data_IF_009228253753
#
_entry.id   IF_009228253753
#
_cell.length_a   1.000
_cell.length_b   1.000
_cell.length_c   1.000
_cell.angle_alpha   90.00
_cell.angle_beta   90.00
_cell.angle_gamma   90.00
#
_symmetry.space_group_name_H-M   'P 1'
#
loop_
_entity.id
_entity.type
_entity.pdbx_description
1 polymer ?
#
# COMPACT_ATOMS: atom_id res chain seq x y z
N UNK A 1 -3.56 -30.05 37.23
CA UNK A 1 -2.37 -30.19 36.04
C UNK A 1 -2.66 -30.38 34.46
N UNK A 2 -3.66 -30.53 34.09
CA UNK A 2 -4.79 -30.35 32.60
C UNK A 2 -4.75 -28.86 32.48
N UNK A 3 -5.44 -28.27 33.05
CA UNK A 3 -5.51 -26.40 33.13
C UNK A 3 -4.78 -25.83 32.82
N UNK A 4 -3.37 -26.34 33.93
CA UNK A 4 -2.12 -25.27 34.05
C UNK A 4 -1.29 -25.35 32.30
N UNK A 5 -0.87 -27.05 31.79
CA UNK A 5 -0.90 -27.16 30.49
C UNK A 5 -2.15 -26.43 29.38
N UNK A 6 -3.06 -26.61 29.76
CA UNK A 6 -3.62 -25.32 28.28
C UNK A 6 -3.30 -24.05 28.16
N UNK A 7 -3.36 -23.64 29.57
CA UNK A 7 -2.89 -22.09 29.58
C UNK A 7 -1.53 -21.99 29.42
N UNK A 8 -0.54 -22.81 29.75
CA UNK A 8 0.50 -22.40 28.55
C UNK A 8 0.66 -22.86 27.60
N UNK A 9 -0.04 -23.49 26.70
CA UNK A 9 -0.06 -23.89 24.83
C UNK A 9 -0.79 -23.14 24.47
N UNK A 10 -1.86 -22.50 25.37
CA UNK A 10 -2.72 -21.09 24.57
C UNK A 10 -1.50 -19.68 24.49
N UNK A 11 -0.77 -19.93 25.87
CA UNK A 11 0.00 -18.77 26.13
C UNK A 11 1.40 -18.88 24.71
N UNK A 12 1.35 -20.10 24.12
CA UNK A 12 2.50 -20.49 23.70
C UNK A 12 2.05 -19.93 21.93
N UNK A 13 1.19 -20.83 21.84
CA UNK A 13 0.34 -20.38 20.65
C UNK A 13 0.20 -18.76 20.80
N UNK A 14 -0.26 -17.53 21.39
CA UNK A 14 -0.07 -16.72 21.09
C UNK A 14 1.31 -15.25 20.84
N UNK A 15 2.39 -16.56 21.72
CA UNK A 15 3.46 -15.70 21.27
C UNK A 15 4.26 -16.51 19.87
N UNK A 16 3.65 -17.34 19.63
CA UNK A 16 3.85 -17.32 17.80
C UNK A 16 3.17 -16.78 16.72
N UNK A 17 2.09 -16.40 17.24
CA UNK A 17 1.37 -15.66 16.24
C UNK A 17 1.68 -14.41 16.54
N UNK A 18 2.15 -13.79 17.52
CA UNK A 18 2.76 -12.59 17.27
C UNK A 18 4.40 -12.39 16.75
N UNK A 19 4.87 -13.36 16.84
CA UNK A 19 6.41 -13.71 16.39
C UNK A 19 6.24 -13.76 14.81
N UNK A 20 5.51 -14.23 14.64
CA UNK A 20 5.06 -14.61 12.99
C UNK A 20 4.42 -13.09 12.21
N UNK A 21 3.59 -12.04 13.32
CA UNK A 21 3.03 -11.30 12.79
C UNK A 21 4.16 -10.35 12.83
N UNK A 22 5.16 -10.06 13.32
CA UNK A 22 6.51 -9.14 13.82
C UNK A 22 7.40 -9.47 12.32
N UNK A 23 7.63 -11.04 12.26
CA UNK A 23 8.22 -11.56 11.28
C UNK A 23 7.95 -10.81 9.64
N UNK A 24 6.64 -11.16 9.39
CA UNK A 24 5.18 -10.52 8.15
C UNK A 24 5.73 -8.95 8.52
N UNK A 25 5.84 -8.20 9.48
CA UNK A 25 5.88 -6.80 9.50
C UNK A 25 7.45 -6.45 9.02
N UNK A 26 7.90 -7.59 9.44
CA UNK A 26 9.67 -6.66 9.24
C UNK A 26 9.66 -6.71 7.75
N UNK A 27 9.27 -7.60 7.04
CA UNK A 27 9.26 -7.60 5.51
C UNK A 27 8.27 -6.69 4.83
N UNK A 28 7.41 -6.43 4.93
CA UNK A 28 6.74 -5.37 5.10
C UNK A 28 7.07 -4.04 5.00
N UNK A 29 8.21 -4.18 6.23
CA UNK A 29 8.94 -2.94 6.42
C UNK A 29 9.95 -2.62 5.41
N UNK A 30 10.74 -3.89 4.86
CA UNK A 30 11.62 -3.34 3.96
C UNK A 30 11.03 -3.20 2.91
N UNK A 31 10.17 -3.91 2.37
CA UNK A 31 9.26 -3.59 1.26
C UNK A 31 8.53 -1.93 1.17
N UNK A 32 8.54 -1.30 2.30
CA UNK A 32 7.74 0.30 2.40
C UNK A 32 9.08 0.93 2.69
N UNK A 33 10.16 0.41 2.95
CA UNK A 33 11.43 1.63 2.80
C UNK A 33 12.14 1.60 1.83
N UNK A 34 12.04 0.45 1.07
CA UNK A 34 12.26 0.59 -0.36
C UNK A 34 11.63 1.46 -1.06
N UNK A 35 10.14 1.75 -1.15
CA UNK A 35 9.30 2.37 -2.32
C UNK A 35 9.30 3.57 -1.71
N UNK A 36 9.44 3.99 -0.01
CA UNK A 36 9.68 5.31 0.05
C UNK A 36 10.95 6.18 -0.19
N UNK A 37 12.19 5.53 -0.28
CA UNK A 37 13.04 5.67 -0.55
C UNK A 37 13.58 5.80 -2.11
N UNK A 38 12.38 5.08 -2.80
CA UNK A 38 12.35 5.31 -4.68
C UNK A 38 11.57 6.91 -4.95
N UNK A 39 10.69 7.05 -4.25
CA UNK A 39 9.31 8.44 -3.92
C UNK A 39 10.60 9.67 -3.80
N UNK A 40 11.02 9.37 -2.27
CA UNK A 40 12.27 10.54 -2.42
C UNK A 40 13.26 10.75 -3.49
N UNK A 41 13.82 9.68 -3.85
CA UNK A 41 15.27 10.06 -5.09
C UNK A 41 14.04 10.82 -6.45
N UNK A 42 13.27 9.91 -6.81
CA UNK A 42 11.85 10.70 -7.71
C UNK A 42 11.99 12.59 -7.47
N UNK A 43 11.32 12.91 -6.00
CA UNK A 43 11.42 13.97 -5.39
C UNK A 43 12.37 14.86 -5.75
N UNK A 44 14.20 14.24 -5.09
CA UNK A 44 15.36 14.64 -4.70
C UNK A 44 15.76 15.08 -6.52
N UNK A 45 15.47 13.98 -7.63
CA UNK A 45 16.04 14.18 -8.88
C UNK A 45 15.04 15.33 -9.85
N UNK A 46 13.30 15.17 -9.44
CA UNK A 46 12.78 16.96 -10.35
C UNK A 46 13.45 17.98 -9.97
N UNK A 47 13.77 17.77 -8.33
CA UNK A 47 14.09 19.13 -7.64
C UNK A 47 15.39 19.83 -8.11
N UNK A 48 16.60 18.78 -8.26
CA UNK A 48 17.81 18.89 -9.29
C UNK A 48 17.33 19.44 -10.27
N UNK A 49 16.61 18.83 -11.40
CA UNK A 49 16.17 19.30 -12.94
C UNK A 49 16.29 20.38 -13.03
N UNK A 50 14.84 20.75 -11.85
CA UNK A 50 14.31 21.94 -11.80
C UNK A 50 15.23 22.88 -11.37
N UNK A 51 15.98 22.84 -11.01
CA UNK A 51 17.11 23.69 -10.34
C UNK A 51 18.13 23.84 -11.29
N UNK A 52 18.77 23.19 -12.13
CA UNK A 52 19.31 23.09 -13.07
C UNK A 52 18.62 23.87 -14.32
N UNK A 53 17.28 23.32 -14.89
CA UNK A 53 16.58 24.34 -15.77
C UNK A 53 16.16 25.60 -15.62
N UNK A 54 16.57 26.40 -14.38
CA UNK A 54 16.00 27.45 -14.10
C UNK A 54 16.68 28.58 -14.84
N UNK A 55 17.83 28.35 -15.06
CA UNK A 55 18.40 29.10 -16.02
C UNK A 55 18.71 28.57 -17.40
N UNK A 56 18.62 27.65 -17.71
CA UNK A 56 19.07 27.05 -19.25
C UNK A 56 17.12 26.86 -19.97
N UNK A 57 16.40 27.04 -18.82
CA UNK A 57 14.97 26.31 -19.86
C UNK A 57 13.91 26.28 -19.20
N UNK A 58 13.64 27.52 -18.31
CA UNK A 58 12.56 27.94 -17.58
C UNK A 58 11.07 27.14 -17.80
N UNK A 59 11.08 27.00 -19.48
CA UNK A 59 9.61 26.30 -19.46
C UNK A 59 9.33 24.78 -19.35
N UNK A 60 10.38 24.05 -19.07
CA UNK A 60 10.22 22.89 -18.62
C UNK A 60 10.27 22.65 -16.95
N UNK A 61 10.67 23.40 -15.99
CA UNK A 61 10.72 23.69 -14.55
C UNK A 61 9.27 23.23 -14.03
N UNK A 62 7.83 23.72 -14.65
CA UNK A 62 7.05 23.90 -14.17
C UNK A 62 6.16 21.79 -14.42
N UNK A 63 6.83 21.54 -15.24
CA UNK A 63 6.56 19.85 -15.38
C UNK A 63 7.30 19.33 -14.10
N UNK A 64 8.51 19.86 -13.66
CA UNK A 64 9.24 19.00 -12.49
C UNK A 64 8.73 18.81 -10.95
N UNK A 65 8.38 20.12 -11.45
CA UNK A 65 7.70 20.85 -10.03
C UNK A 65 6.14 19.91 -9.92
N UNK A 66 5.75 19.69 -11.04
CA UNK A 66 4.23 19.19 -10.99
C UNK A 66 4.70 17.64 -10.15
N UNK A 67 5.93 16.98 -10.80
CA UNK A 67 6.06 15.83 -10.49
C UNK A 67 6.66 15.33 -9.21
N UNK A 68 7.00 16.29 -8.75
CA UNK A 68 7.56 16.51 -7.21
C UNK A 68 6.01 16.51 -6.19
N UNK A 69 4.70 17.07 -7.09
CA UNK A 69 3.59 17.38 -6.35
C UNK A 69 3.17 15.54 -6.10
N UNK A 70 3.14 14.94 -7.46
CA UNK A 70 2.49 13.78 -7.27
C UNK A 70 3.61 12.57 -6.86
N UNK A 71 4.50 12.51 -6.91
CA UNK A 71 5.74 11.96 -6.05
C UNK A 71 5.53 11.80 -4.61
N UNK A 72 5.19 13.34 -3.59
CA UNK A 72 4.75 13.74 -2.69
C UNK A 72 3.13 12.85 -2.28
N UNK A 73 2.48 12.98 -3.38
CA UNK A 73 0.93 12.85 -3.01
C UNK A 73 1.04 11.04 -2.82
N UNK A 74 2.41 10.41 -3.44
CA UNK A 74 2.46 9.08 -3.56
C UNK A 74 2.96 8.77 -2.12
N UNK A 75 4.05 9.68 -1.91
CA UNK A 75 4.79 9.69 0.14
C UNK A 75 3.46 9.62 0.99
N UNK A 76 2.28 10.42 0.89
CA UNK A 76 1.45 10.40 2.11
C UNK A 76 0.60 9.92 1.70
N UNK A 77 0.03 8.81 0.52
CA UNK A 77 -1.00 7.42 0.18
C UNK A 77 0.24 6.07 0.75
N UNK A 78 1.40 6.29 0.86
CA UNK A 78 2.30 5.07 1.48
C UNK A 78 1.93 5.40 3.15
N UNK A 79 2.50 6.39 3.32
CA UNK A 79 2.45 6.97 5.19
C UNK A 79 1.27 6.62 5.51
N UNK A 80 -0.64 7.19 4.96
CA UNK A 80 -1.67 6.18 5.19
C UNK A 80 -2.07 4.64 5.47
N UNK A 81 -1.41 3.98 4.17
CA UNK A 81 -1.31 2.79 4.24
C UNK A 81 -0.34 2.14 5.33
N UNK A 82 0.67 2.89 5.55
CA UNK A 82 1.62 2.33 6.79
C UNK A 82 1.18 2.66 8.36
N UNK A 83 0.11 3.52 8.40
CA UNK A 83 -0.68 3.74 9.54
C UNK A 83 -1.92 2.59 9.65
N UNK A 84 -2.46 2.24 8.71
CA UNK A 84 -3.40 1.39 8.20
C UNK A 84 -2.85 0.12 8.91
N UNK A 85 -1.98 -0.39 8.30
CA UNK A 85 -1.13 -1.56 8.79
C UNK A 85 -0.54 -1.61 9.79
N UNK A 86 -0.56 -0.73 11.05
CA UNK A 86 -0.01 -0.51 12.24
C UNK A 86 -1.03 -0.44 13.49
N UNK A 87 -2.12 -0.41 12.79
CA UNK A 87 -3.42 -0.45 13.37
C UNK A 87 -4.21 0.50 14.05
N UNK A 88 -3.26 1.94 13.41
CA UNK A 88 -3.30 3.21 13.65
C UNK A 88 -4.78 4.16 13.14
N UNK A 89 -4.43 3.73 11.79
CA UNK A 89 -5.57 4.15 10.48
C UNK A 89 -6.78 4.21 11.25
N UNK A 90 -7.90 5.22 10.99
CA UNK A 90 -9.54 5.25 11.12
C UNK A 90 -9.53 4.20 10.70
N UNK A 91 -10.33 3.28 11.06
CA UNK A 91 -11.41 1.99 10.28
C UNK A 91 -12.31 1.99 9.89
N UNK A 92 -12.80 2.89 9.05
CA UNK A 92 -14.28 2.97 8.93
C UNK A 92 -15.19 1.58 9.13
N UNK A 93 -15.42 1.27 9.87
CA UNK A 93 -16.61 -0.27 9.62
C UNK A 93 -17.96 -0.04 9.70
N UNK A 94 -17.86 -0.23 8.13
CA UNK A 94 -19.31 0.14 7.65
C UNK A 94 -20.05 -1.73 6.91
N UNK A 95 -20.98 -1.62 6.49
CA UNK A 95 -21.96 -2.31 6.01
C UNK A 95 -21.69 -2.07 4.42
N UNK A 96 -20.54 -3.01 3.74
CA UNK A 96 -20.56 -2.95 2.41
C UNK A 96 -21.04 -4.30 1.83
N UNK A 97 -21.38 -3.44 0.40
CA UNK A 97 -22.38 -4.27 -0.72
C UNK A 97 -21.14 -5.37 -1.06
N UNK A 98 -20.17 -6.25 -0.73
CA UNK A 98 -19.43 -7.29 -1.77
C UNK A 98 -19.28 -7.42 -2.84
N UNK A 99 -20.80 -7.68 -3.24
CA UNK A 99 -21.40 -7.93 -4.79
C UNK A 99 -21.03 -6.88 -5.71
N UNK A 100 -21.60 -5.55 -4.87
CA UNK A 100 -20.79 -4.37 -5.79
C UNK A 100 -19.75 -4.26 -6.09
N UNK A 101 -18.71 -4.16 -4.75
CA UNK A 101 -17.46 -3.92 -4.91
C UNK A 101 -16.90 -4.90 -5.97
N UNK A 102 -17.24 -5.92 -6.06
CA UNK A 102 -16.46 -7.02 -7.38
C UNK A 102 -16.81 -6.54 -8.31
N UNK A 103 -18.26 -6.14 -8.70
CA UNK A 103 -18.19 -5.45 -10.22
C UNK A 103 -18.24 -4.21 -10.93
N UNK A 104 -17.77 -3.42 -9.35
CA UNK A 104 -16.83 -1.92 -10.05
C UNK A 104 -15.53 -2.58 -10.17
N UNK A 105 -14.32 -3.91 -9.24
CA UNK A 105 -13.52 -4.07 -9.93
C UNK A 105 -13.29 -4.86 -11.17
N UNK A 106 -14.64 -5.37 -11.40
CA UNK A 106 -14.48 -6.68 -12.57
C UNK A 106 -13.96 -5.52 -13.82
N UNK A 107 -14.47 -4.47 -14.16
CA UNK A 107 -14.67 -3.54 -15.26
C UNK A 107 -13.13 -3.10 -15.13
N UNK A 108 -12.06 -3.19 -14.59
CA UNK A 108 -10.98 -2.81 -14.47
C UNK A 108 -10.04 -4.02 -14.98
N UNK A 109 -10.30 -5.10 -14.59
CA UNK A 109 -9.87 -6.11 -14.97
C UNK A 109 -10.52 -7.15 -15.90
N UNK A 110 -11.23 -6.43 -16.80
CA UNK A 110 -11.66 -6.95 -18.20
C UNK A 110 -10.58 -5.74 -19.16
N UNK A 111 -10.03 -5.04 -18.77
CA UNK A 111 -9.31 -3.87 -19.63
C UNK A 111 -7.91 -4.58 -19.13
N UNK A 112 -7.43 -5.05 -17.95
CA UNK A 112 -5.95 -5.77 -17.85
C UNK A 112 -5.77 -7.14 -17.99
N UNK A 113 -6.65 -7.64 -18.01
CA UNK A 113 -6.75 -10.08 -18.56
C UNK A 113 -6.89 -9.90 -19.94
N UNK A 114 -6.21 -10.49 -20.50
CA UNK A 114 -5.81 -10.86 -21.71
C UNK A 114 -7.36 -11.51 -22.21
N UNK A 115 -7.47 -11.20 -23.82
CA UNK A 115 -9.38 -11.17 -24.76
C UNK A 115 -9.33 -13.01 -24.55
N UNK A 116 -8.69 -13.62 -24.19
CA UNK A 116 -8.61 -15.19 -24.32
C UNK A 116 -8.43 -16.04 -22.60
N UNK A 117 -9.05 -15.26 -21.97
CA UNK A 117 -9.74 -15.66 -21.01
C UNK A 117 -10.64 -14.96 -20.20
N UNK A 118 -12.02 -15.99 -20.15
CA UNK A 118 -13.31 -15.64 -19.75
C UNK A 118 -13.21 -15.26 -18.25
N UNK A 119 -13.99 -14.27 -17.47
CA UNK A 119 -14.34 -14.10 -16.35
C UNK A 119 -15.52 -14.52 -15.63
N UNK A 120 -15.36 -15.76 -14.52
CA UNK A 120 -17.26 -16.05 -14.13
C UNK A 120 -17.05 -15.37 -12.49
N UNK A 121 -18.81 -15.09 -12.28
CA UNK A 121 -18.78 -14.14 -11.16
C UNK A 121 -19.52 -15.12 -10.56
N UNK A 122 -19.62 -15.67 -9.36
CA UNK A 122 -21.02 -16.43 -8.88
C UNK A 122 -20.88 -15.50 -7.25
N UNK A 123 -21.58 -14.25 -7.42
CA UNK A 123 -21.93 -13.35 -6.56
C UNK A 123 -23.53 -13.60 -5.99
N UNK A 124 -23.80 -13.63 -4.43
CA UNK A 124 -24.72 -13.49 -3.91
C UNK A 124 -25.29 -12.48 -4.22
N UNK A 125 -26.66 -12.45 -4.37
CA UNK A 125 -27.91 -11.18 -4.28
C UNK A 125 -28.13 -10.15 -2.92
#
# INVERSE_FOLDING_TARGET
>A
QRVKAINKQVKLQRQMEHAQRLESLGVLAGGIAHDFNNILTSIMGNAALAEFNLIENIGVVGKYLSNIVTSSERAADLCKQMLDYSGKGQFEVKTVDISKVINETSLLLEVSIDKGIELQYELAK
#
